data_IF_275525010478
#
_entry.id   IF_275525010478
#
_cell.length_a   1.000
_cell.length_b   1.000
_cell.length_c   1.000
_cell.angle_alpha   90.00
_cell.angle_beta   90.00
_cell.angle_gamma   90.00
#
_symmetry.space_group_name_H-M   'P 1'
#
loop_
_entity.id
_entity.type
_entity.pdbx_description
1 polymer ?
#
# COMPACT_ATOMS: atom_id res chain seq x y z
N UNK A 1 1.52 -56.43 -12.43
CA UNK A 1 1.09 -55.39 -11.69
C UNK A 1 1.92 -54.08 -11.74
N UNK A 2 1.05 -53.15 -12.70
CA UNK A 2 2.29 -52.03 -13.03
C UNK A 2 1.72 -51.18 -11.84
N UNK A 3 2.34 -50.55 -10.95
CA UNK A 3 2.21 -49.30 -9.94
C UNK A 3 2.60 -47.95 -10.86
N UNK A 4 1.77 -46.97 -11.15
CA UNK A 4 2.43 -45.66 -11.78
C UNK A 4 2.97 -44.76 -11.18
N UNK A 5 3.53 -44.28 -11.90
CA UNK A 5 4.03 -42.67 -10.83
C UNK A 5 3.02 -42.03 -9.80
N UNK A 6 3.73 -41.62 -8.56
CA UNK A 6 2.53 -41.11 -7.47
C UNK A 6 2.33 -39.30 -8.38
N UNK A 7 0.81 -39.37 -8.75
CA UNK A 7 0.61 -37.64 -9.41
C UNK A 7 1.53 -37.06 -8.28
N UNK A 8 1.95 -35.68 -8.81
CA UNK A 8 2.08 -35.07 -7.97
C UNK A 8 1.44 -33.90 -7.57
N UNK A 9 1.92 -33.88 -6.31
CA UNK A 9 1.05 -32.73 -5.13
C UNK A 9 1.40 -31.55 -5.50
N UNK A 10 -0.08 -30.67 -6.05
CA UNK A 10 -0.06 -28.95 -6.06
C UNK A 10 -0.29 -28.69 -4.52
N UNK A 11 1.45 -28.28 -4.52
CA UNK A 11 1.45 -27.36 -3.27
C UNK A 11 0.58 -26.04 -3.29
N UNK A 12 -0.26 -25.58 -2.49
CA UNK A 12 -0.92 -24.35 -2.88
C UNK A 12 0.04 -23.16 -2.12
N UNK A 13 0.75 -22.47 -3.06
CA UNK A 13 1.23 -21.24 -2.53
C UNK A 13 0.39 -20.63 -1.84
N UNK A 14 0.54 -20.09 -0.82
CA UNK A 14 0.26 -19.37 0.29
C UNK A 14 0.72 -18.10 0.30
N UNK A 15 0.58 -17.20 -0.58
CA UNK A 15 0.83 -15.88 -0.27
C UNK A 15 0.37 -15.63 0.78
N UNK A 16 1.76 -15.73 1.93
CA UNK A 16 1.87 -15.32 3.00
C UNK A 16 1.94 -13.32 2.87
N UNK A 17 1.14 -12.98 3.06
CA UNK A 17 0.87 -11.34 3.16
C UNK A 17 1.71 -10.68 4.00
N UNK A 18 3.33 -10.41 3.63
CA UNK A 18 4.00 -9.44 4.52
C UNK A 18 3.15 -8.86 5.06
N UNK A 19 2.75 -8.60 6.20
CA UNK A 19 2.16 -7.88 6.90
C UNK A 19 2.98 -6.94 7.64
N UNK A 20 3.25 -5.55 6.61
CA UNK A 20 4.40 -4.69 7.24
C UNK A 20 3.95 -3.66 8.05
N UNK A 21 4.28 -4.24 9.38
CA UNK A 21 4.09 -3.31 10.22
C UNK A 21 5.16 -2.47 10.84
N UNK A 22 4.74 -1.34 10.16
CA UNK A 22 5.91 0.28 10.56
C UNK A 22 5.19 0.38 12.16
N UNK A 23 6.06 0.10 12.38
CA UNK A 23 6.57 0.35 14.02
C UNK A 23 6.53 2.21 14.04
N UNK A 24 5.70 2.11 15.20
CA UNK A 24 5.07 3.56 15.68
C UNK A 24 6.33 4.62 15.35
N UNK A 25 7.74 4.38 15.42
CA UNK A 25 8.64 4.80 15.49
C UNK A 25 9.14 5.51 14.22
N UNK A 26 8.67 4.80 13.19
CA UNK A 26 8.97 4.70 12.17
C UNK A 26 7.96 6.13 10.85
N UNK A 27 7.16 5.87 11.44
CA UNK A 27 6.19 6.84 11.01
C UNK A 27 6.59 8.61 12.00
N UNK A 28 6.81 8.50 13.20
CA UNK A 28 7.35 9.94 13.77
C UNK A 28 8.39 10.25 13.00
N UNK A 29 9.40 9.22 12.21
CA UNK A 29 10.71 9.47 11.90
C UNK A 29 10.07 10.64 10.46
N UNK A 30 9.31 9.77 10.29
CA UNK A 30 8.76 10.26 8.70
C UNK A 30 8.11 11.52 8.73
N UNK A 31 7.17 11.93 9.63
CA UNK A 31 6.55 12.85 10.46
C UNK A 31 7.46 13.92 10.22
N UNK A 32 8.38 13.54 11.46
CA UNK A 32 9.30 14.73 11.73
C UNK A 32 10.35 15.12 10.45
N UNK A 33 10.45 14.13 9.63
CA UNK A 33 11.62 14.19 8.33
C UNK A 33 10.64 15.26 7.29
N UNK A 34 9.49 15.22 7.47
CA UNK A 34 8.78 15.70 6.32
C UNK A 34 8.16 17.67 6.58
N UNK A 35 8.38 17.87 7.99
CA UNK A 35 8.10 18.73 8.86
C UNK A 35 9.30 19.36 8.72
N UNK A 36 10.67 19.06 8.72
CA UNK A 36 11.74 19.61 8.44
C UNK A 36 12.17 19.88 7.09
N UNK A 37 11.75 19.20 5.99
CA UNK A 37 11.84 19.06 4.67
C UNK A 37 10.94 20.71 4.25
N UNK A 38 9.65 20.85 4.93
CA UNK A 38 8.71 22.08 4.40
C UNK A 38 9.23 23.01 4.81
N UNK A 39 9.82 23.10 6.33
CA UNK A 39 10.38 24.44 6.90
C UNK A 39 11.38 25.08 6.03
N UNK A 40 12.58 23.32 5.28
CA UNK A 40 13.94 23.92 4.74
C UNK A 40 13.38 24.85 3.30
N UNK A 41 12.21 23.88 2.47
CA UNK A 41 11.21 24.76 1.64
C UNK A 41 10.98 25.98 1.81
N UNK A 42 10.73 26.39 2.85
CA UNK A 42 10.12 27.60 3.39
C UNK A 42 10.83 28.75 3.83
N UNK A 43 11.80 28.09 4.08
CA UNK A 43 12.90 28.81 4.49
C UNK A 43 14.26 29.59 2.56
N UNK A 44 14.57 28.71 2.34
CA UNK A 44 14.46 28.45 0.95
C UNK A 44 13.99 30.02 -0.18
N UNK A 45 12.66 29.20 0.04
CA UNK A 45 11.50 30.63 -0.58
C UNK A 45 11.97 32.13 0.02
N UNK A 46 12.54 32.38 1.59
CA UNK A 46 12.62 32.73 2.36
C UNK A 46 14.10 33.87 1.72
N UNK A 47 14.72 33.64 1.72
CA UNK A 47 15.91 33.78 1.14
C UNK A 47 16.17 34.03 -0.17
N UNK A 48 15.55 33.60 -1.16
CA UNK A 48 15.80 33.97 -2.72
C UNK A 48 15.37 35.36 -3.01
N UNK A 49 16.44 35.84 -3.26
CA UNK A 49 16.51 37.49 -4.09
C UNK A 49 15.92 37.29 -5.15
N UNK A 50 14.26 37.29 -5.20
CA UNK A 50 13.58 37.46 -6.20
C UNK A 50 12.21 38.32 -5.73
N UNK A 51 11.44 38.94 -6.73
CA UNK A 51 10.40 39.37 -6.68
C UNK A 51 9.29 38.94 -5.58
N UNK A 52 8.20 39.60 -4.91
CA UNK A 52 7.61 39.23 -4.14
C UNK A 52 6.23 38.12 -4.56
N UNK A 53 6.00 38.54 -6.00
CA UNK A 53 5.38 37.41 -6.45
C UNK A 53 5.40 36.35 -7.18
N UNK A 54 6.57 36.11 -7.59
CA UNK A 54 7.47 34.81 -8.04
C UNK A 54 7.65 33.80 -6.19
N UNK A 55 7.96 34.43 -5.12
CA UNK A 55 7.89 33.65 -4.19
C UNK A 55 6.70 33.74 -3.81
N UNK A 56 5.49 34.01 -3.59
CA UNK A 56 4.37 33.97 -3.50
C UNK A 56 3.79 32.84 -4.51
N UNK A 57 4.00 32.75 -5.98
CA UNK A 57 3.86 31.95 -6.63
C UNK A 57 4.36 29.93 -6.43
N UNK A 58 5.61 30.26 -6.06
CA UNK A 58 6.52 29.07 -5.27
C UNK A 58 5.98 28.53 -4.06
N UNK A 59 5.72 29.00 -3.35
CA UNK A 59 5.15 28.85 -1.66
C UNK A 59 3.46 28.61 -1.85
N UNK A 60 2.54 28.68 -3.00
CA UNK A 60 1.64 28.15 -3.65
C UNK A 60 1.83 27.12 -4.03
N UNK A 61 2.49 26.93 -4.93
CA UNK A 61 3.13 25.83 -5.84
C UNK A 61 3.49 24.55 -4.95
N UNK A 62 3.91 25.26 -3.71
CA UNK A 62 4.78 23.80 -3.14
C UNK A 62 3.66 23.24 -2.30
N UNK A 63 2.72 24.13 -1.96
CA UNK A 63 1.68 24.12 -1.27
C UNK A 63 0.63 22.77 -1.73
N UNK A 64 0.28 23.21 -3.06
CA UNK A 64 -0.65 22.79 -3.45
C UNK A 64 0.07 21.15 -4.51
N UNK A 65 1.29 21.40 -4.29
CA UNK A 65 2.20 19.68 -4.86
C UNK A 65 1.72 19.09 -3.92
N UNK A 66 2.29 19.53 -2.39
CA UNK A 66 2.15 18.59 -1.29
C UNK A 66 0.86 18.18 -1.09
N UNK A 67 -0.08 19.14 -1.10
CA UNK A 67 -1.83 18.34 -0.72
C UNK A 67 -1.81 17.40 -1.85
N UNK A 68 -1.51 17.35 -3.21
CA UNK A 68 -1.89 16.20 -4.18
C UNK A 68 -1.10 14.86 -4.44
N UNK A 69 0.18 15.27 -3.91
CA UNK A 69 0.92 14.05 -3.62
C UNK A 69 0.37 13.01 -2.60
N UNK A 70 -0.14 14.02 -1.31
CA UNK A 70 -1.10 12.99 -0.24
C UNK A 70 -2.13 12.33 -0.65
N UNK A 71 -2.82 13.19 -1.59
CA UNK A 71 -4.67 12.73 -1.35
C UNK A 71 -3.71 11.61 -2.74
N UNK A 72 -2.91 11.73 -3.97
CA UNK A 72 -2.53 10.49 -4.42
C UNK A 72 -2.08 9.43 -4.06
N UNK A 73 -1.24 9.48 -2.54
CA UNK A 73 -0.58 8.08 -1.79
C UNK A 73 -2.12 7.75 -1.24
N UNK A 74 -2.88 8.46 -0.52
CA UNK A 74 -4.24 8.36 0.24
C UNK A 74 -4.78 6.99 -1.33
N UNK A 75 -4.95 7.84 -2.13
CA UNK A 75 -5.98 6.83 -3.31
C UNK A 75 -5.46 5.67 -3.82
N UNK A 76 -3.86 5.55 -4.25
CA UNK A 76 -2.96 4.42 -4.33
C UNK A 76 -3.11 3.45 -2.87
N UNK A 77 -2.67 4.02 -1.77
CA UNK A 77 -3.01 3.05 -0.67
C UNK A 77 -4.73 2.38 -0.60
N UNK A 78 -5.76 3.10 -0.67
CA UNK A 78 -6.92 2.89 -0.45
C UNK A 78 -7.39 1.99 -1.39
N UNK A 79 -6.87 2.14 -3.09
CA UNK A 79 -6.80 0.90 -3.91
C UNK A 79 -6.09 -0.51 -3.58
N UNK A 80 -4.75 -0.44 -2.54
CA UNK A 80 -3.87 -1.55 -2.41
C UNK A 80 -4.75 -2.64 -1.25
N UNK A 81 -5.73 -1.70 -0.31
CA UNK A 81 -6.24 -2.36 0.87
C UNK A 81 -7.64 -2.68 0.36
N UNK A 82 -8.50 -2.12 -0.75
CA UNK A 82 -9.61 -2.80 -1.62
C UNK A 82 -9.10 -3.81 -1.98
N UNK A 83 -8.34 -3.95 -3.12
CA UNK A 83 -7.30 -5.30 -3.73
C UNK A 83 -7.34 -6.39 -2.74
N UNK A 84 -6.40 -6.17 -1.62
CA UNK A 84 -6.31 -6.88 -0.93
C UNK A 84 -7.84 -7.84 -0.19
N UNK A 85 -8.94 -6.85 0.48
CA UNK A 85 -10.15 -6.95 0.96
C UNK A 85 -11.03 -7.98 0.24
N UNK A 86 -10.42 -7.86 -1.14
CA UNK A 86 -11.79 -8.72 -2.10
C UNK A 86 -11.03 -10.45 -1.80
N UNK A 87 -9.45 -10.35 -2.25
CA UNK A 87 -8.84 -11.08 -2.42
C UNK A 87 -9.46 -12.36 -0.90
N UNK A 88 -9.16 -11.70 0.21
CA UNK A 88 -10.10 -12.41 1.16
C UNK A 88 -10.97 -12.64 1.25
N UNK A 89 -12.23 -12.17 0.98
CA UNK A 89 -13.38 -12.50 0.72
C UNK A 89 -14.06 -13.41 -0.27
N UNK A 90 -12.81 -13.89 -1.98
CA UNK A 90 -13.50 -14.79 -2.34
C UNK A 90 -12.20 -15.99 -1.94
N UNK A 91 -10.82 -15.75 -1.68
CA UNK A 91 -11.22 -16.71 -0.94
C UNK A 91 -12.03 -17.09 0.52
N UNK A 92 -12.63 -16.25 1.50
CA UNK A 92 -13.65 -17.19 1.98
C UNK A 92 -14.97 -18.24 1.46
N UNK A 93 -15.35 -17.31 0.56
CA UNK A 93 -15.80 -18.01 -0.11
C UNK A 93 -15.96 -19.30 -1.12
N UNK A 94 -14.29 -19.72 -1.43
CA UNK A 94 -14.19 -20.66 -2.41
C UNK A 94 -13.95 -21.32 -0.93
N UNK A 95 -13.36 -21.20 -0.67
CA UNK A 95 -13.88 -22.56 1.15
C UNK A 95 -15.16 -22.71 1.30
N UNK A 96 -15.44 -22.07 1.46
CA UNK A 96 -17.49 -22.41 2.05
C UNK A 96 -17.32 -23.49 0.42
N UNK A 97 -17.45 -22.88 -0.83
CA UNK A 97 -17.99 -23.69 -1.99
C UNK A 97 -17.01 -25.24 -2.21
N UNK A 98 -16.16 -25.24 -1.09
CA UNK A 98 -15.62 -26.58 -1.69
C UNK A 98 -15.78 -27.00 0.10
N UNK A 99 -16.12 -26.53 1.05
CA UNK A 99 -16.50 -26.79 2.23
C UNK A 99 -18.13 -27.83 1.98
N UNK A 100 -19.10 -26.82 1.28
CA UNK A 100 -20.30 -27.12 0.80
C UNK A 100 -20.07 -28.23 -0.32
N UNK A 101 -19.54 -28.30 -0.98
CA UNK A 101 -19.53 -29.53 -1.73
C UNK A 101 -18.05 -30.39 -2.08
N UNK A 102 -18.39 -31.20 -0.84
CA UNK A 102 -17.23 -32.44 -0.46
C UNK A 102 -16.82 -33.58 -1.45
N UNK A 103 -16.66 -33.61 -2.69
CA UNK A 103 -16.37 -34.59 -3.86
C UNK A 103 -15.70 -35.81 -2.40
N UNK A 104 -14.93 -35.76 -1.77
CA UNK A 104 -14.68 -36.85 -1.20
C UNK A 104 -15.13 -37.73 -0.02
N UNK A 105 -16.34 -37.41 0.06
CA UNK A 105 -17.64 -38.54 1.50
C UNK A 105 -18.27 -39.29 0.33
N UNK A 106 -17.55 -39.12 -0.87
CA UNK A 106 -18.67 -40.71 -1.86
C UNK A 106 -17.61 -41.49 -2.49
N UNK A 107 -16.15 -41.66 -1.57
CA UNK A 107 -15.55 -42.96 -2.11
C UNK A 107 -15.07 -43.86 -0.68
#
# INVERSE_FOLDING_TARGET
MWRGPPAPKLVPMSDTPVKQQSTAAFYGQAVASFGIAIAATAIGIYNLQTDAWVRGFLAIAVLYLVTSAFTLAKVIRDRQEAGQIVSRVDQARLEKLLADHDPFEKI
#
